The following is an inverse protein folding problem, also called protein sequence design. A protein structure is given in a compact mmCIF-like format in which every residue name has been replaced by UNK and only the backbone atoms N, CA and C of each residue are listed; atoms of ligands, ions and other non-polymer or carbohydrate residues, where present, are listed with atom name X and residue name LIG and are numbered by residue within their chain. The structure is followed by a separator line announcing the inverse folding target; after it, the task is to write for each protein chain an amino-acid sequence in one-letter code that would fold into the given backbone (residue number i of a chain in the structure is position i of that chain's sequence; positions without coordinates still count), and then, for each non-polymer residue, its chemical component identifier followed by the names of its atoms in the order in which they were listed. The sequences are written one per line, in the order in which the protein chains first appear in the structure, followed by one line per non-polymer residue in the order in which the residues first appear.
data_IF_578780050249
#
_entry.id   IF_578780050249
#
_cell.length_a   1.000
_cell.length_b   1.000
_cell.length_c   1.000
_cell.angle_alpha   90.00
_cell.angle_beta   90.00
_cell.angle_gamma   90.00
#
_symmetry.space_group_name_H-M   'P 1'
#
loop_
_entity.id
_entity.type
_entity.pdbx_description
1 polymer ?
#
# COMPACT_ATOMS: atom_id res chain seq x y z
N UNK A 1 1.55 -3.78 4.53
CA UNK A 1 2.89 -3.46 5.04
C UNK A 1 3.11 -4.33 6.35
N UNK A 2 4.25 -4.77 6.16
CA UNK A 2 5.56 -5.29 7.34
C UNK A 2 5.49 -4.33 8.40
N UNK A 3 6.21 -5.00 9.63
CA UNK A 3 6.58 -3.92 10.54
C UNK A 3 7.96 -3.77 10.05
N UNK A 4 8.54 -4.11 9.54
CA UNK A 4 9.82 -3.58 8.62
C UNK A 4 9.17 -2.62 7.20
N UNK A 5 8.53 -2.40 6.88
CA UNK A 5 8.15 -1.66 6.47
C UNK A 5 8.00 -0.21 6.77
N UNK A 6 7.58 -0.08 8.27
CA UNK A 6 7.26 0.68 8.59
C UNK A 6 8.47 1.21 9.60
N UNK A 7 9.62 0.24 10.23
CA UNK A 7 10.55 0.73 10.52
C UNK A 7 11.85 1.04 9.29
N UNK A 8 11.18 0.65 8.06
CA UNK A 8 12.38 1.38 6.69
C UNK A 8 11.74 3.30 6.91
N UNK A 9 10.53 3.83 7.42
CA UNK A 9 11.08 5.08 7.52
C UNK A 9 11.51 5.68 8.43
N UNK A 10 11.91 7.23 8.14
CA UNK A 10 12.11 8.02 8.72
C UNK A 10 12.16 8.03 10.21
N UNK A 11 13.18 8.28 11.38
CA UNK A 11 13.10 7.89 12.29
C UNK A 11 12.18 9.77 12.75
N UNK A 12 11.08 9.75 13.88
CA UNK A 12 9.94 10.56 14.03
C UNK A 12 8.67 10.45 12.81
N UNK A 13 8.52 10.07 11.84
CA UNK A 13 7.55 9.77 11.25
C UNK A 13 6.66 9.03 11.53
N UNK A 14 6.75 7.97 12.06
CA UNK A 14 6.28 6.77 12.69
C UNK A 14 4.95 7.76 13.96
N UNK A 15 6.14 8.17 14.84
CA UNK A 15 5.94 8.97 16.35
C UNK A 15 4.41 10.25 15.40
N UNK A 16 5.47 11.37 14.32
CA UNK A 16 4.33 12.01 13.96
C UNK A 16 3.12 11.71 13.76
N UNK A 17 2.91 10.49 12.95
CA UNK A 17 1.78 9.89 12.27
C UNK A 17 0.57 9.58 13.57
N UNK A 18 1.43 9.04 14.38
CA UNK A 18 0.55 8.26 16.13
C UNK A 18 -0.18 9.54 16.80
N UNK A 19 0.60 10.68 16.53
CA UNK A 19 0.15 12.36 17.40
C UNK A 19 -1.56 11.63 17.07
N UNK A 20 -2.50 12.06 18.33
CA UNK A 20 -4.07 12.50 17.60
C UNK A 20 -3.79 13.55 16.42
N UNK A 21 -3.47 14.65 16.44
CA UNK A 21 -3.22 15.36 15.28
C UNK A 21 -3.03 14.84 14.19
N UNK A 22 -2.22 14.06 13.95
CA UNK A 22 -2.35 13.07 12.77
C UNK A 22 -3.03 11.69 12.11
N UNK A 23 -4.42 12.09 13.03
CA UNK A 23 -5.53 10.68 12.77
C UNK A 23 -5.98 10.72 12.04
N UNK A 24 -6.17 11.70 11.07
CA UNK A 24 -6.75 11.90 10.17
C UNK A 24 -5.84 11.23 8.78
N UNK A 25 -4.49 12.03 8.83
CA UNK A 25 -3.45 11.55 8.02
C UNK A 25 -3.21 10.29 8.20
N UNK A 26 -2.87 9.35 9.13
CA UNK A 26 -2.76 8.21 9.59
C UNK A 26 -4.23 7.08 8.79
N UNK A 27 -5.40 7.67 8.91
CA UNK A 27 -6.41 7.23 8.21
C UNK A 27 -5.88 7.17 6.95
N UNK A 28 -5.85 8.54 6.24
CA UNK A 28 -5.65 8.72 4.82
C UNK A 28 -4.54 7.62 4.09
N UNK A 29 -3.43 7.16 4.91
CA UNK A 29 -2.55 6.41 4.73
C UNK A 29 -3.17 5.14 4.50
N UNK A 30 -3.86 4.60 5.66
CA UNK A 30 -4.19 3.34 5.62
C UNK A 30 -5.25 3.56 4.56
N UNK A 31 -6.34 4.13 3.84
CA UNK A 31 -7.15 3.71 3.30
C UNK A 31 -6.48 3.80 1.75
N UNK A 32 -4.99 4.58 1.48
CA UNK A 32 -4.49 4.75 0.57
C UNK A 32 -3.89 2.71 0.19
N UNK A 33 -3.33 2.02 1.23
CA UNK A 33 -3.15 0.50 1.24
C UNK A 33 -4.33 -0.08 0.90
N UNK A 34 -5.22 0.01 0.84
CA UNK A 34 -6.69 -0.64 0.57
C UNK A 34 -7.16 -0.07 -0.92
N UNK A 35 -7.66 -0.97 -1.84
CA UNK A 35 -8.42 -0.88 -3.17
C UNK A 35 -10.00 -1.70 -2.88
N UNK A 36 -10.54 -1.05 -3.68
CA UNK A 36 -12.22 -1.26 -3.51
C UNK A 36 -12.04 -2.82 -4.55
N UNK A 37 -12.55 -3.93 -3.84
CA UNK A 37 -12.74 -5.55 -4.97
C UNK A 37 -11.79 -6.34 -4.58
N UNK A 38 -11.76 -7.53 -5.48
CA UNK A 38 -10.44 -8.22 -5.12
C UNK A 38 -9.67 -8.31 -6.43
N UNK A 39 -8.76 -7.96 -6.20
CA UNK A 39 -7.84 -7.85 -7.08
C UNK A 39 -6.51 -8.77 -6.70
N UNK A 40 -6.55 -9.61 -7.92
CA UNK A 40 -5.08 -10.52 -7.79
C UNK A 40 -3.71 -10.08 -8.34
N UNK A 41 -2.97 -10.23 -8.41
CA UNK A 41 -1.39 -10.08 -8.86
C UNK A 41 -1.95 -10.19 -10.00
N UNK A 42 -2.10 -10.92 -10.76
CA UNK A 42 -2.30 -10.74 -12.34
C UNK A 42 -3.15 -9.48 -12.96
N UNK A 43 -4.75 -9.36 -12.29
CA UNK A 43 -5.52 -8.48 -12.63
C UNK A 43 -4.90 -6.99 -11.92
N UNK A 44 -3.86 -6.54 -11.04
CA UNK A 44 -2.73 -5.56 -11.02
C UNK A 44 -2.40 -5.14 -11.84
N UNK A 45 -1.84 -6.02 -12.75
CA UNK A 45 -0.39 -6.26 -13.81
C UNK A 45 -1.17 -5.76 -14.83
N UNK A 46 -2.15 -6.29 -15.43
CA UNK A 46 -2.50 -6.05 -16.14
C UNK A 46 -3.93 -4.41 -16.07
N UNK A 47 -4.11 -4.04 -15.44
CA UNK A 47 -4.68 -2.52 -15.13
C UNK A 47 -3.38 -1.68 -14.95
N UNK A 48 -2.42 -2.34 -14.67
CA UNK A 48 -1.18 -1.25 -14.12
C UNK A 48 -1.31 -0.03 -13.21
N UNK A 49 -2.49 0.49 -12.33
CA UNK A 49 -2.90 1.13 -11.82
C UNK A 49 -4.01 0.68 -11.07
N UNK A 50 -4.58 1.19 -9.59
CA UNK A 50 -5.78 0.68 -9.36
C UNK A 50 -6.19 2.08 -8.36
N UNK A 51 -7.26 2.31 -7.84
CA UNK A 51 -7.91 3.05 -7.17
C UNK A 51 -8.00 2.85 -5.91
N UNK A 52 -7.44 3.56 -4.85
CA UNK A 52 -7.06 3.65 -3.53
C UNK A 52 -9.06 3.99 -2.59
N UNK A 53 -9.01 3.40 -1.61
CA UNK A 53 -10.23 4.03 -1.10
C UNK A 53 -10.08 5.62 -0.34
N UNK A 54 -8.82 6.15 -0.52
CA UNK A 54 -8.24 7.48 -0.25
C UNK A 54 -8.93 8.09 -1.37
N UNK A 55 -9.25 7.66 -2.92
CA UNK A 55 -9.33 8.21 -3.83
C UNK A 55 -8.22 8.52 -4.87
N UNK A 56 -6.88 8.45 -4.37
CA UNK A 56 -5.34 8.77 -5.46
C UNK A 56 -5.36 7.09 -6.00
N UNK A 57 -4.61 7.21 -7.23
CA UNK A 57 -4.30 5.46 -7.61
C UNK A 57 -3.01 5.47 -7.10
N UNK A 58 -2.85 4.17 -6.91
CA UNK A 58 -1.39 3.38 -7.02
C UNK A 58 -0.88 3.02 -8.43
N UNK A 59 0.13 2.84 -8.63
CA UNK A 59 0.57 2.64 -10.24
C UNK A 59 1.40 0.98 -9.84
N UNK A 60 0.86 0.00 -10.25
CA UNK A 60 1.15 -1.40 -10.67
C UNK A 60 2.09 -1.64 -11.37
N UNK A 61 3.49 -2.07 -11.20
CA UNK A 61 4.73 -2.43 -12.42
C UNK A 61 5.20 -3.54 -11.70
N UNK A 62 5.72 -4.15 -13.43
CA UNK A 62 6.51 -5.95 -12.96
C UNK A 62 7.52 -5.57 -13.49
N UNK A 63 8.66 -6.13 -12.27
CA UNK A 63 9.91 -5.87 -12.66
C UNK A 63 10.85 -7.13 -11.68
N UNK A 64 11.25 -7.69 -12.61
CA UNK A 64 12.04 -8.72 -12.52
C UNK A 64 10.77 -10.28 -11.88
N UNK A 65 9.86 -10.56 -12.71
CA UNK A 65 9.09 -11.62 -12.06
C UNK A 65 8.54 -11.29 -10.21
N UNK A 66 8.31 -9.94 -9.81
CA UNK A 66 8.10 -9.48 -8.94
C UNK A 66 6.84 -8.37 -9.07
N UNK A 67 5.72 -8.15 -8.30
CA UNK A 67 4.69 -6.92 -8.33
C UNK A 67 5.51 -5.69 -7.70
N UNK A 68 5.37 -4.95 -7.96
CA UNK A 68 5.56 -3.63 -7.29
C UNK A 68 4.22 -2.50 -7.41
N UNK A 69 4.15 -2.12 -6.55
CA UNK A 69 2.62 -1.10 -6.03
C UNK A 69 3.44 0.73 -5.62
N UNK A 70 3.47 1.30 -6.64
CA UNK A 70 4.66 2.75 -6.69
C UNK A 70 6.21 2.04 -6.52
N UNK A 71 6.28 2.54 -5.69
CA UNK A 71 8.03 2.67 -5.13
C UNK A 71 8.26 0.70 -3.94
N UNK A 72 7.03 0.19 -3.79
CA UNK A 72 7.35 -1.04 -2.21
C UNK A 72 7.20 -2.35 -3.32
N UNK A 73 7.86 -2.86 -2.94
CA UNK A 73 7.95 -4.37 -3.62
C UNK A 73 6.75 -5.00 -2.89
N UNK A 74 5.94 -6.10 -3.50
CA UNK A 74 5.53 -6.93 -2.85
C UNK A 74 6.48 -8.13 -2.75
N UNK A 75 6.14 -8.42 -1.14
CA UNK A 75 7.29 -9.56 -0.77
C UNK A 75 6.26 -10.84 -1.08
N UNK A 76 5.36 -10.99 -0.68
CA UNK A 76 4.06 -12.11 -0.57
C UNK A 76 2.83 -11.30 -1.67
N UNK A 77 2.38 -12.01 -2.57
CA UNK A 77 0.81 -11.70 -3.15
C UNK A 77 -0.18 -12.76 -3.00
N UNK A 78 -1.59 -12.38 -3.25
CA UNK A 78 -2.26 -13.62 -3.46
C UNK A 78 -2.68 -14.32 -2.24
N UNK A 79 -2.48 -13.80 -1.40
CA UNK A 79 -3.10 -14.11 -0.19
C UNK A 79 -4.95 -14.15 -0.01
N UNK A 80 -5.11 -15.37 -0.26
CA UNK A 80 -6.85 -15.14 0.13
C UNK A 80 -7.28 -15.17 0.97
N UNK A 81 -7.90 -14.23 1.23
CA UNK A 81 -8.56 -13.76 2.73
C UNK A 81 -10.13 -13.97 2.28
N UNK A 82 -11.38 -13.99 3.38
CA UNK A 82 -12.48 -14.16 3.19
C UNK A 82 -13.26 -13.18 2.24
N UNK A 83 -12.64 -11.83 2.78
CA UNK A 83 -13.17 -10.42 2.54
C UNK A 83 -12.66 -9.77 1.67
N UNK A 84 -11.06 -10.50 0.89
CA UNK A 84 -9.83 -9.54 -0.29
C UNK A 84 -9.22 -10.32 -0.49
N UNK A 85 -8.06 -9.73 -0.95
CA UNK A 85 -6.67 -10.18 -1.19
C UNK A 85 -5.83 -10.01 -0.66
N UNK A 86 -4.90 -10.42 0.19
CA UNK A 86 -4.10 -9.49 0.59
C UNK A 86 -2.46 -9.63 -0.09
N UNK A 87 -1.99 -8.44 -0.53
CA UNK A 87 -0.76 -8.41 -0.44
C UNK A 87 0.52 -7.40 0.10
N UNK A 88 1.20 -8.33 0.84
CA UNK A 88 2.49 -7.62 1.68
C UNK A 88 3.46 -7.23 0.96
N UNK A 89 3.57 -6.00 1.63
CA UNK A 89 4.87 -4.83 0.66
C UNK A 89 5.93 -4.50 1.82
N UNK A 90 6.45 -4.51 1.31
CA UNK A 90 8.07 -3.95 2.38
C UNK A 90 8.21 -2.86 2.39
N UNK A 91 7.42 -1.88 2.09
CA UNK A 91 7.21 -0.72 2.70
C UNK A 91 5.80 0.16 2.24
N UNK A 92 6.13 1.22 3.29
CA UNK A 92 4.86 1.71 3.51
C UNK A 92 4.90 2.56 2.31
N UNK A 93 3.34 3.13 1.82
CA UNK A 93 2.62 4.16 0.65
C UNK A 93 2.61 5.06 1.33
N UNK A 94 3.23 6.18 1.11
CA UNK A 94 2.92 7.21 1.46
C UNK A 94 2.43 8.27 0.40
N UNK A 95 0.93 8.32 0.57
CA UNK A 95 0.17 9.56 -0.42
C UNK A 95 0.66 10.54 -0.65
N UNK A 96 1.16 10.80 -1.78
CA UNK A 96 1.81 12.49 -1.88
C UNK A 96 0.63 13.39 -1.63
N UNK A 97 1.36 13.91 -0.21
CA UNK A 97 -0.16 15.10 0.00
C UNK A 97 -0.06 16.42 -1.10
N UNK A 98 -0.45 16.71 -1.66
CA UNK A 98 -0.91 17.98 -2.67
C UNK A 98 -1.00 19.31 -2.07
#
# INVERSE_FOLDING_TARGET
PTDEAFAKLPAGTLESLLKPENKDKLRSILLYHVVDGRVFSNDAIDAKAAHTLQGSEVRVTTKNKSVRINDAKVVDADIDASNGVIHVIDRVLLPVEN
#
